data_IF_024438764705
#
_entry.id   IF_024438764705
#
_cell.length_a   1.000
_cell.length_b   1.000
_cell.length_c   1.000
_cell.angle_alpha   90.00
_cell.angle_beta   90.00
_cell.angle_gamma   90.00
#
_symmetry.space_group_name_H-M   'P 1'
#
loop_
_entity.id
_entity.type
_entity.pdbx_description
1 polymer ?
#
# COMPACT_ATOMS: atom_id res chain seq x y z
N UNK A 1 -4.77 -9.13 -4.39
CA UNK A 1 -5.04 -8.80 -5.84
C UNK A 1 -6.01 -7.49 -5.47
N UNK A 2 -5.63 -6.55 -5.60
CA UNK A 2 -6.51 -5.51 -5.44
C UNK A 2 -5.62 -3.87 -4.89
N UNK A 3 -4.29 -4.23 -4.76
CA UNK A 3 -3.99 -2.82 -4.10
C UNK A 3 -3.85 -1.66 -5.46
N UNK A 4 -3.60 -1.89 -6.00
CA UNK A 4 -3.27 -1.21 -7.34
C UNK A 4 -4.58 -0.71 -8.59
N UNK A 5 -5.89 -1.45 -7.95
CA UNK A 5 -7.11 -1.44 -8.34
C UNK A 5 -8.11 -0.73 -7.77
N UNK A 6 -7.46 -0.90 -6.12
CA UNK A 6 -8.55 -0.15 -5.64
C UNK A 6 -7.64 0.85 -5.09
N UNK A 7 -6.59 1.66 -5.49
CA UNK A 7 -6.41 3.38 -5.26
C UNK A 7 -7.69 4.03 -5.55
N UNK A 8 -9.02 3.69 -5.21
CA UNK A 8 -10.18 4.90 -5.71
C UNK A 8 -9.17 6.22 -5.67
N UNK A 9 -8.99 6.84 -6.48
CA UNK A 9 -9.36 8.49 -7.01
C UNK A 9 -10.96 8.40 -6.55
N UNK A 10 -11.34 8.43 -5.42
CA UNK A 10 -12.72 9.12 -4.98
C UNK A 10 -12.55 10.32 -5.00
N UNK A 11 -12.24 11.22 -6.15
CA UNK A 11 -12.02 12.50 -6.23
C UNK A 11 -12.77 13.15 -5.75
N UNK A 12 -12.81 14.14 -5.17
CA UNK A 12 -14.03 15.34 -5.04
C UNK A 12 -15.12 15.18 -5.61
N UNK A 13 -16.43 15.52 -5.12
CA UNK A 13 -17.60 15.57 -5.84
C UNK A 13 -17.94 16.59 -6.75
N UNK A 14 -17.91 15.55 -7.93
CA UNK A 14 -18.22 15.89 -9.35
C UNK A 14 -17.16 14.70 -10.49
N UNK A 15 -16.15 14.18 -10.29
CA UNK A 15 -15.83 13.33 -10.95
C UNK A 15 -16.31 11.80 -10.82
N UNK A 16 -17.12 11.40 -11.75
CA UNK A 16 -17.44 10.12 -11.76
C UNK A 16 -16.36 9.36 -13.02
N UNK A 17 -14.83 9.19 -12.31
CA UNK A 17 -14.04 7.97 -13.40
C UNK A 17 -15.02 6.89 -13.18
N UNK A 18 -15.26 6.32 -14.68
CA UNK A 18 -15.74 5.18 -14.47
C UNK A 18 -14.56 4.26 -15.55
N UNK A 19 -14.56 3.45 -15.11
CA UNK A 19 -13.48 2.15 -16.11
C UNK A 19 -14.13 1.48 -16.37
N UNK A 20 -14.17 1.44 -17.95
CA UNK A 20 -14.51 0.23 -19.19
C UNK A 20 -13.44 -0.92 -18.93
N UNK A 21 -14.06 -1.95 -18.84
CA UNK A 21 -12.88 -2.79 -19.00
C UNK A 21 -12.66 -4.84 -18.84
N UNK A 22 -12.54 -5.59 -19.20
CA UNK A 22 -12.38 -7.12 -18.51
C UNK A 22 -11.01 -7.69 -17.83
N UNK A 23 -11.27 -8.21 -17.21
CA UNK A 23 -10.04 -9.52 -16.56
C UNK A 23 -10.66 -10.90 -16.94
N UNK A 24 -9.27 -11.53 -17.39
CA UNK A 24 -9.47 -12.61 -17.07
C UNK A 24 -8.63 -13.25 -16.37
N UNK A 25 -9.29 -14.51 -15.69
CA UNK A 25 -8.51 -14.65 -13.84
C UNK A 25 -8.49 -16.27 -14.09
N UNK A 26 -7.33 -16.85 -13.94
CA UNK A 26 -7.19 -18.54 -14.09
C UNK A 26 -6.96 -18.24 -12.43
N UNK A 27 -7.50 -19.36 -11.50
CA UNK A 27 -6.98 -19.53 -10.38
C UNK A 27 -6.80 -21.00 -10.01
N UNK A 28 -5.81 -21.54 -9.71
CA UNK A 28 -5.88 -22.77 -9.54
C UNK A 28 -4.60 -23.60 -8.33
N UNK A 29 -4.27 -23.76 -7.76
CA UNK A 29 -3.71 -24.32 -6.49
C UNK A 29 -2.28 -24.33 -7.40
N UNK A 30 -1.90 -24.08 -8.34
CA UNK A 30 -0.46 -24.20 -8.32
C UNK A 30 -0.50 -22.40 -9.02
N UNK A 31 -0.76 -21.51 -9.44
CA UNK A 31 -0.58 -20.17 -9.85
C UNK A 31 -2.03 -19.94 -10.00
N UNK A 32 -2.22 -18.17 -9.08
CA UNK A 32 -3.17 -17.35 -9.81
C UNK A 32 -2.36 -16.62 -11.01
N UNK A 33 -3.52 -16.31 -11.84
CA UNK A 33 -2.99 -15.31 -12.97
C UNK A 33 -4.08 -14.50 -13.19
N UNK A 34 -4.24 -12.94 -13.27
CA UNK A 34 -4.90 -12.03 -13.89
C UNK A 34 -4.45 -11.73 -14.66
N UNK A 35 -5.11 -11.65 -16.32
CA UNK A 35 -4.77 -10.69 -17.86
C UNK A 35 -6.16 -9.68 -17.24
N UNK A 36 -6.03 -8.64 -17.22
CA UNK A 36 -6.94 -7.14 -17.59
C UNK A 36 -6.38 -5.88 -18.57
N UNK A 37 -7.48 -5.52 -18.73
CA UNK A 37 -7.76 -4.75 -19.52
C UNK A 37 -8.76 -3.35 -18.91
N UNK A 38 -8.35 -2.30 -18.89
CA UNK A 38 -9.47 -1.17 -18.91
C UNK A 38 -9.11 0.10 -19.38
N UNK A 39 -9.79 0.99 -19.13
CA UNK A 39 -10.15 2.45 -20.21
C UNK A 39 -10.20 3.15 -18.76
N UNK A 40 -9.19 4.21 -18.13
CA UNK A 40 -9.78 5.23 -17.35
C UNK A 40 -10.71 6.20 -18.27
N UNK A 41 -12.02 6.58 -17.93
CA UNK A 41 -12.59 7.85 -18.54
C UNK A 41 -12.10 8.71 -17.72
N UNK A 42 -11.10 9.86 -18.02
CA UNK A 42 -10.91 11.50 -17.24
C UNK A 42 -11.72 12.37 -17.33
N UNK A 43 -13.12 12.06 -17.52
CA UNK A 43 -14.05 13.18 -17.40
C UNK A 43 -13.96 13.81 -18.34
N UNK A 44 -14.15 15.19 -18.24
CA UNK A 44 -14.35 16.35 -19.70
C UNK A 44 -13.37 17.30 -19.08
N UNK A 45 -12.34 17.66 -20.09
CA UNK A 45 -11.58 18.68 -19.90
C UNK A 45 -12.43 19.91 -19.34
N UNK A 46 -12.44 20.94 -18.52
CA UNK A 46 -13.17 21.70 -17.82
C UNK A 46 -12.83 23.05 -18.44
N UNK A 47 -11.55 23.34 -19.85
CA UNK A 47 -11.40 24.16 -20.39
C UNK A 47 -11.88 24.42 -21.73
N UNK A 48 -12.19 23.20 -22.33
CA UNK A 48 -13.00 22.66 -23.97
C UNK A 48 -14.10 22.05 -24.00
N UNK A 49 -14.41 21.27 -22.57
CA UNK A 49 -16.03 20.73 -22.29
C UNK A 49 -15.90 19.61 -23.25
N UNK A 50 -14.68 18.80 -23.33
CA UNK A 50 -14.74 17.92 -24.45
C UNK A 50 -14.47 16.45 -23.39
N UNK A 51 -15.31 15.43 -23.66
CA UNK A 51 -14.53 14.31 -23.65
C UNK A 51 -13.54 13.68 -23.48
N UNK A 52 -12.72 13.83 -22.11
CA UNK A 52 -11.31 12.98 -22.36
C UNK A 52 -11.32 11.68 -23.06
N UNK A 53 -10.22 10.99 -23.94
CA UNK A 53 -10.51 10.22 -24.54
C UNK A 53 -10.12 8.84 -23.60
N UNK A 54 -9.69 9.43 -22.59
CA UNK A 54 -9.01 8.29 -21.21
C UNK A 54 -7.92 7.38 -22.02
N UNK A 55 -7.09 7.29 -20.96
CA UNK A 55 -5.97 6.07 -21.19
C UNK A 55 -5.91 4.28 -21.07
N UNK A 56 -5.69 3.63 -22.12
CA UNK A 56 -6.29 2.21 -21.74
C UNK A 56 -4.80 2.06 -21.26
N UNK A 57 -5.13 1.02 -20.19
CA UNK A 57 -4.41 0.33 -19.24
C UNK A 57 -4.03 -1.17 -19.42
N UNK A 58 -3.42 -1.94 -19.16
CA UNK A 58 -3.15 -3.19 -19.45
C UNK A 58 -2.24 -3.54 -18.05
N UNK A 59 -2.87 -4.84 -17.51
CA UNK A 59 -2.00 -5.60 -16.50
C UNK A 59 -2.00 -6.84 -16.58
N UNK A 60 -0.88 -7.59 -16.04
CA UNK A 60 -0.96 -8.92 -15.68
C UNK A 60 -0.60 -8.77 -13.98
N UNK A 61 -1.33 -9.56 -13.54
CA UNK A 61 -1.03 -10.56 -12.26
C UNK A 61 -0.77 -11.54 -11.88
N UNK A 62 0.25 -11.92 -11.31
CA UNK A 62 0.81 -13.63 -11.12
C UNK A 62 0.67 -13.99 -9.56
N UNK A 63 0.27 -14.82 -8.85
CA UNK A 63 0.60 -14.71 -7.57
C UNK A 63 0.66 -16.40 -7.59
N UNK A 64 1.24 -16.65 -6.03
CA UNK A 64 1.64 -17.99 -5.76
C UNK A 64 1.82 -18.38 -4.44
N UNK A 65 1.49 -19.42 -3.86
CA UNK A 65 1.41 -19.61 -2.40
C UNK A 65 1.75 -20.87 -2.12
N UNK A 66 2.59 -21.65 -1.41
CA UNK A 66 3.03 -22.72 -0.89
C UNK A 66 3.65 -23.20 0.35
N UNK A 67 2.76 -23.59 1.23
CA UNK A 67 3.36 -23.81 2.71
C UNK A 67 3.59 -22.30 2.98
N UNK A 68 4.98 -22.19 3.22
CA UNK A 68 5.45 -20.90 4.56
C UNK A 68 5.49 -20.10 3.70
N UNK A 69 5.44 -19.93 2.28
CA UNK A 69 5.88 -18.69 1.43
C UNK A 69 4.69 -18.51 0.54
N UNK A 70 4.83 -17.28 -0.02
CA UNK A 70 3.87 -16.71 -0.69
C UNK A 70 4.73 -15.70 -1.78
N UNK A 71 4.09 -15.53 -3.10
CA UNK A 71 4.80 -14.53 -3.93
C UNK A 71 3.56 -13.83 -4.67
N UNK A 72 3.65 -12.66 -4.77
CA UNK A 72 3.03 -11.45 -5.83
C UNK A 72 3.72 -11.17 -6.52
N UNK A 73 3.03 -10.93 -8.37
CA UNK A 73 4.14 -10.08 -9.29
C UNK A 73 3.07 -9.59 -9.98
N UNK A 74 2.70 -8.03 -9.89
CA UNK A 74 2.10 -7.28 -10.75
C UNK A 74 2.81 -6.27 -11.42
N UNK A 75 2.64 -6.48 -12.98
CA UNK A 75 2.98 -5.69 -14.16
C UNK A 75 1.53 -5.09 -14.33
N UNK A 76 1.84 -3.55 -14.94
CA UNK A 76 0.80 -2.63 -15.33
C UNK A 76 1.91 -1.83 -16.51
N UNK A 77 1.09 -1.72 -17.40
CA UNK A 77 1.42 -0.91 -18.58
C UNK A 77 0.08 0.14 -19.11
N UNK A 78 0.74 1.27 -19.71
CA UNK A 78 -0.79 2.01 -20.81
C UNK A 78 -0.12 2.35 -22.04
N UNK A 79 -1.12 2.72 -22.74
CA UNK A 79 -1.07 3.10 -23.90
C UNK A 79 0.03 4.55 -24.47
N UNK A 80 0.39 5.00 -23.04
CA UNK A 80 0.84 6.21 -22.87
C UNK A 80 2.26 5.92 -22.85
N UNK A 81 3.16 4.61 -22.81
CA UNK A 81 4.33 3.89 -22.66
C UNK A 81 4.41 4.06 -20.97
N UNK A 82 3.54 4.57 -20.26
CA UNK A 82 3.87 4.22 -18.90
C UNK A 82 4.12 2.35 -18.18
N UNK A 83 4.67 2.67 -17.11
CA UNK A 83 4.74 1.10 -16.60
C UNK A 83 4.58 1.25 -15.07
N UNK A 84 4.32 0.56 -14.77
CA UNK A 84 4.95 -0.04 -12.96
C UNK A 84 4.60 -1.89 -12.49
N UNK A 85 5.49 -1.90 -11.39
CA UNK A 85 6.10 -3.09 -11.27
C UNK A 85 5.76 -3.27 -9.65
N UNK A 86 5.08 -4.17 -9.19
CA UNK A 86 4.61 -4.29 -7.87
C UNK A 86 5.50 -5.71 -7.64
N UNK A 87 6.35 -6.30 -6.50
CA UNK A 87 6.67 -7.48 -5.91
C UNK A 87 6.36 -7.87 -4.88
N UNK A 88 6.00 -8.90 -4.00
CA UNK A 88 5.65 -8.98 -2.82
C UNK A 88 5.93 -10.36 -2.82
N UNK A 89 6.86 -10.54 -1.41
CA UNK A 89 7.13 -11.84 -0.91
C UNK A 89 7.33 -12.19 0.60
N UNK A 90 6.31 -12.75 1.29
CA UNK A 90 5.73 -13.40 2.55
C UNK A 90 6.86 -14.82 2.75
N UNK A 91 7.30 -14.63 3.73
CA UNK A 91 7.55 -16.26 4.42
C UNK A 91 7.45 -16.25 5.63
N UNK A 92 6.69 -17.59 5.85
CA UNK A 92 6.49 -17.95 7.32
C UNK A 92 7.18 -18.80 8.09
N UNK A 93 8.31 -18.39 9.05
CA UNK A 93 9.27 -18.90 9.77
C UNK A 93 8.59 -19.67 11.04
N UNK A 94 9.54 -20.74 11.76
CA UNK A 94 9.58 -20.48 13.08
C UNK A 94 7.75 -21.79 13.42
N UNK A 95 7.07 -22.21 12.59
CA UNK A 95 6.09 -22.59 12.43
C UNK A 95 4.93 -21.50 12.47
N UNK A 96 4.92 -20.33 11.74
CA UNK A 96 3.86 -19.16 11.90
C UNK A 96 4.39 -18.11 13.08
N UNK A 97 4.91 -18.30 13.70
CA UNK A 97 5.75 -17.71 14.64
C UNK A 97 6.47 -16.39 14.16
N UNK A 98 7.21 -16.37 13.26
CA UNK A 98 7.32 -15.16 12.89
C UNK A 98 7.28 -15.03 11.10
N UNK A 99 6.71 -13.73 10.96
CA UNK A 99 6.60 -13.68 9.32
C UNK A 99 7.50 -12.38 8.90
N UNK A 100 8.05 -12.82 7.53
CA UNK A 100 9.32 -11.85 6.98
C UNK A 100 8.27 -11.46 5.59
N UNK A 101 7.85 -10.24 5.04
CA UNK A 101 7.89 -9.81 4.05
C UNK A 101 8.51 -8.75 3.46
N UNK A 102 8.41 -8.74 2.01
CA UNK A 102 9.59 -8.12 1.25
C UNK A 102 8.62 -7.62 0.04
N UNK A 103 8.41 -6.02 0.25
CA UNK A 103 7.65 -5.30 -0.95
C UNK A 103 8.28 -4.68 -2.10
N UNK A 104 8.69 -4.77 -2.94
CA UNK A 104 9.32 -3.91 -4.08
C UNK A 104 8.37 -3.37 -5.04
N UNK A 105 8.18 -1.95 -5.30
CA UNK A 105 7.07 -0.71 -5.99
C UNK A 105 8.25 -0.62 -7.14
N UNK A 106 7.92 0.02 -8.07
CA UNK A 106 8.50 0.57 -9.39
C UNK A 106 7.38 1.45 -10.02
N UNK A 107 7.51 2.71 -10.43
CA UNK A 107 6.36 3.59 -11.66
C UNK A 107 7.03 4.30 -12.62
N UNK A 108 6.74 4.39 -13.85
CA UNK A 108 7.33 5.17 -15.09
C UNK A 108 6.43 5.55 -15.63
N UNK A 109 6.68 7.21 -15.58
CA UNK A 109 5.49 7.92 -16.48
C UNK A 109 4.35 8.19 -16.35
N UNK A 110 3.90 7.79 -15.30
CA UNK A 110 3.06 8.04 -13.98
C UNK A 110 2.19 9.49 -13.99
N UNK A 111 3.21 9.76 -13.65
CA UNK A 111 3.20 11.40 -13.10
C UNK A 111 4.23 11.79 -13.38
N UNK A 112 4.81 12.94 -13.19
CA UNK A 112 6.10 14.17 -13.46
C UNK A 112 7.24 13.37 -13.84
N UNK A 113 8.25 14.17 -14.46
CA UNK A 113 9.65 13.56 -14.62
C UNK A 113 10.27 12.28 -14.36
N UNK A 114 10.04 12.25 -12.94
CA UNK A 114 10.91 10.96 -12.40
C UNK A 114 10.57 9.70 -12.04
N UNK A 115 11.23 8.61 -12.08
CA UNK A 115 10.71 7.25 -12.06
C UNK A 115 10.69 7.27 -9.95
N UNK A 116 9.77 6.59 -10.38
CA UNK A 116 8.88 6.60 -8.38
C UNK A 116 9.60 4.94 -8.32
N UNK A 117 9.98 4.90 -7.17
CA UNK A 117 10.30 3.33 -6.71
C UNK A 117 10.10 3.63 -5.09
N UNK A 118 9.41 2.31 -4.12
CA UNK A 118 9.70 2.12 -2.99
C UNK A 118 10.45 0.55 -2.68
N UNK A 119 10.80 0.28 -1.74
CA UNK A 119 11.38 -0.99 -0.92
C UNK A 119 10.90 -1.34 0.56
N UNK A 120 10.28 -2.02 0.91
CA UNK A 120 9.35 -2.28 2.18
C UNK A 120 10.31 -3.86 2.27
N UNK A 121 11.24 -4.13 3.74
CA UNK A 121 11.14 -5.01 4.10
C UNK A 121 10.77 -4.88 5.76
N UNK A 122 9.90 -6.11 6.44
CA UNK A 122 9.57 -6.00 7.11
C UNK A 122 9.09 -7.61 8.00
N UNK A 123 9.48 -7.43 9.09
CA UNK A 123 9.21 -8.98 9.94
C UNK A 123 8.28 -8.65 11.41
N UNK A 124 7.53 -9.55 11.41
CA UNK A 124 6.61 -9.68 12.62
C UNK A 124 6.70 -10.78 13.50
N UNK A 125 6.98 -10.99 14.51
CA UNK A 125 7.28 -12.21 15.61
C UNK A 125 6.02 -12.32 16.22
N UNK A 126 5.61 -12.90 16.33
CA UNK A 126 4.25 -13.44 17.11
C UNK A 126 4.94 -14.03 18.73
N UNK A 127 4.97 -13.70 19.74
CA UNK A 127 5.29 -13.88 20.90
C UNK A 127 4.52 -14.52 21.80
N UNK A 128 3.56 -14.44 21.53
CA UNK A 128 2.08 -15.51 21.63
C UNK A 128 0.88 -15.21 21.12
N UNK A 129 -0.14 -15.96 21.31
CA UNK A 129 -1.83 -15.63 20.65
C UNK A 129 -2.48 -14.62 20.71
N UNK A 130 -1.79 -13.42 21.88
CA UNK A 130 -2.20 -12.49 21.92
C UNK A 130 -1.22 -11.17 21.48
N UNK A 131 -0.25 -11.32 21.65
CA UNK A 131 0.93 -10.28 21.71
C UNK A 131 1.88 -10.76 20.42
N UNK A 132 1.84 -9.60 19.45
CA UNK A 132 2.81 -9.30 18.48
C UNK A 132 3.76 -8.37 18.77
N UNK A 133 5.21 -8.20 18.06
CA UNK A 133 6.15 -7.11 17.22
C UNK A 133 6.34 -7.28 16.45
N UNK A 134 6.82 -6.39 15.68
CA UNK A 134 7.05 -6.45 14.12
C UNK A 134 7.98 -5.30 14.09
N UNK A 135 8.82 -5.03 12.92
CA UNK A 135 10.07 -4.15 12.46
C UNK A 135 9.67 -3.89 11.34
N UNK A 136 9.56 -2.61 10.41
CA UNK A 136 9.58 -2.67 9.07
C UNK A 136 10.38 -1.11 8.70
N UNK A 137 11.51 -1.78 7.54
CA UNK A 137 11.85 -0.62 7.16
C UNK A 137 11.19 -0.23 5.36
N UNK A 138 10.94 1.33 5.46
CA UNK A 138 10.72 1.21 3.85
C UNK A 138 11.47 2.97 3.65
N UNK A 139 11.42 2.38 2.13
CA UNK A 139 12.91 3.30 1.56
C UNK A 139 12.10 3.67 0.24
N UNK A 140 12.30 5.26 0.09
CA UNK A 140 11.52 5.73 -1.59
C UNK A 140 12.63 6.13 -2.17
N UNK A 141 12.56 6.08 -3.81
CA UNK A 141 13.61 7.04 -4.38
C UNK A 141 13.61 8.04 -4.74
N UNK A 142 14.06 8.69 -5.80
CA UNK A 142 14.02 10.33 -6.29
C UNK A 142 12.91 10.66 -6.17
N UNK A 143 12.11 9.77 -7.00
CA UNK A 143 10.62 9.90 -7.37
C UNK A 143 9.32 10.23 -6.35
N UNK A 144 9.85 9.19 -5.06
CA UNK A 144 8.88 8.73 -4.06
C UNK A 144 8.29 7.68 -4.73
N UNK A 145 6.62 7.20 -4.03
CA UNK A 145 5.79 6.41 -5.04
C UNK A 145 4.41 6.68 -4.16
N UNK A 146 4.06 7.45 -5.30
CA UNK A 146 2.38 7.89 -4.80
C UNK A 146 1.61 6.74 -5.39
N UNK A 147 1.37 5.55 -5.66
CA UNK A 147 0.90 4.90 -6.38
C UNK A 147 0.13 3.74 -5.20
N UNK A 148 0.96 3.44 -3.99
CA UNK A 148 0.50 3.12 -2.58
C UNK A 148 -0.20 3.84 -1.68
N UNK A 149 -0.30 5.16 -1.74
CA UNK A 149 -0.86 6.05 -0.97
C UNK A 149 -0.67 5.74 0.07
N UNK A 150 1.18 5.80 0.52
CA UNK A 150 1.67 5.74 2.16
C UNK A 150 1.60 6.76 3.05
N UNK A 151 0.72 6.22 3.62
CA UNK A 151 0.59 7.40 5.28
C UNK A 151 1.45 6.51 6.53
N UNK A 152 2.03 7.56 7.08
CA UNK A 152 2.42 6.99 8.39
C UNK A 152 0.84 7.83 8.92
N UNK A 153 0.74 5.71 9.61
CA UNK A 153 -0.30 6.08 10.42
C UNK A 153 -1.89 5.88 9.72
N UNK A 154 -2.14 4.89 8.71
CA UNK A 154 -3.25 4.97 7.48
C UNK A 154 -4.10 5.54 7.88
N UNK A 155 -4.34 6.54 8.46
CA UNK A 155 -5.74 7.15 9.07
C UNK A 155 -4.99 8.61 9.07
N UNK A 156 -3.45 9.27 8.60
CA UNK A 156 -3.41 10.48 8.52
C UNK A 156 -3.50 11.10 7.35
N UNK A 157 -4.84 10.77 6.56
CA UNK A 157 -5.64 11.75 5.70
C UNK A 157 -6.45 12.83 6.38
N UNK A 158 -6.67 13.17 7.66
CA UNK A 158 -6.64 14.13 8.92
C UNK A 158 -5.63 14.77 8.79
N UNK A 159 -4.76 14.98 8.34
CA UNK A 159 -4.16 16.30 7.92
C UNK A 159 -2.52 16.14 8.88
N UNK A 160 -1.69 15.96 9.43
CA UNK A 160 -0.62 16.20 9.72
C UNK A 160 0.46 15.27 9.85
N UNK A 161 0.28 13.74 9.84
CA UNK A 161 1.67 12.92 10.40
C UNK A 161 2.24 13.03 9.14
N UNK A 162 2.19 13.82 8.31
CA UNK A 162 2.52 13.81 6.86
C UNK A 162 2.70 12.07 5.78
N UNK A 163 2.99 12.53 4.34
CA UNK A 163 2.90 10.80 4.00
C UNK A 163 4.51 11.08 3.75
N UNK A 164 5.08 9.64 3.57
CA UNK A 164 6.00 9.35 3.26
C UNK A 164 6.23 10.07 1.79
N UNK A 165 7.42 10.32 1.37
CA UNK A 165 7.84 10.96 -0.15
C UNK A 165 9.50 10.91 -0.37
N UNK A 166 9.40 11.17 -1.62
CA UNK A 166 10.56 10.88 -2.53
C UNK A 166 12.15 10.73 -1.53
N UNK A 167 13.00 10.48 -1.33
CA UNK A 167 13.97 9.92 -0.71
C UNK A 167 13.63 9.96 0.95
N UNK A 168 12.53 9.59 1.34
CA UNK A 168 12.59 9.37 2.90
C UNK A 168 12.99 7.48 3.08
N UNK A 169 13.09 7.46 4.11
CA UNK A 169 13.63 6.24 4.99
C UNK A 169 12.68 6.53 6.05
N UNK A 170 11.64 5.11 6.18
CA UNK A 170 10.81 5.00 7.55
C UNK A 170 11.45 3.83 7.87
N UNK A 171 12.22 3.75 9.53
CA UNK A 171 12.03 2.65 10.17
C UNK A 171 11.48 2.63 11.48
N UNK A 172 10.49 1.91 11.16
CA UNK A 172 8.86 1.33 12.46
C UNK A 172 9.15 0.32 13.09
N UNK A 173 8.89 0.41 14.51
CA UNK A 173 8.69 -0.46 15.55
C UNK A 173 7.64 -0.88 15.76
N UNK A 174 6.90 -1.73 15.98
CA UNK A 174 5.34 -2.19 16.78
C UNK A 174 4.87 -2.98 17.64
N UNK A 175 4.18 -2.69 18.60
CA UNK A 175 3.71 -3.42 19.42
C UNK A 175 2.38 -3.93 19.37
N UNK A 176 1.67 -5.09 19.38
CA UNK A 176 0.30 -5.52 19.39
C UNK A 176 0.03 -6.32 20.17
N UNK A 177 -1.28 -6.03 20.80
CA UNK A 177 -1.68 -7.26 22.09
C UNK A 177 -3.35 -7.17 21.61
N UNK A 178 -3.38 -8.03 21.99
CA UNK A 178 -4.98 -8.65 22.13
C UNK A 178 -5.88 -9.24 23.12
N UNK A 179 -6.57 -8.81 23.74
CA UNK A 179 -7.28 -9.53 25.11
C UNK A 179 -8.84 -9.80 24.69
N UNK A 180 -9.42 -10.43 24.75
CA UNK A 180 -10.55 -11.03 24.53
C UNK A 180 -10.91 -9.70 23.12
N UNK A 181 -12.28 -8.74 23.92
CA UNK A 181 -12.60 -7.85 22.91
C UNK A 181 -11.30 -6.38 22.63
N UNK A 182 -10.54 -6.54 23.10
CA UNK A 182 -9.63 -5.25 23.19
C UNK A 182 -8.22 -5.62 22.30
N UNK A 183 -8.44 -4.39 21.90
CA UNK A 183 -6.71 -4.29 21.32
C UNK A 183 -6.33 -3.25 20.92
N UNK A 184 -5.10 -3.10 21.35
CA UNK A 184 -3.70 -2.32 21.41
C UNK A 184 -2.78 -2.45 20.71
N UNK A 185 -2.85 -1.15 20.01
CA UNK A 185 -0.88 -1.07 19.14
C UNK A 185 -0.28 0.00 19.87
N UNK A 186 0.84 -0.20 19.52
CA UNK A 186 1.50 1.16 19.62
C UNK A 186 2.97 0.98 18.46
N UNK A 187 2.98 1.95 17.37
CA UNK A 187 3.69 2.15 16.28
C UNK A 187 4.82 2.96 16.66
N UNK A 188 6.14 3.15 16.29
CA UNK A 188 7.09 4.28 16.61
C UNK A 188 7.83 4.14 15.13
N UNK A 189 7.72 5.22 14.92
CA UNK A 189 8.44 5.95 13.35
C UNK A 189 9.19 6.57 13.18
N UNK A 190 10.43 6.63 12.54
CA UNK A 190 11.92 7.17 12.65
C UNK A 190 12.38 7.34 11.46
N UNK A 191 11.93 8.88 10.62
CA UNK A 191 11.56 9.23 9.16
C UNK A 191 13.01 9.74 9.25
N UNK A 192 13.70 9.54 8.14
CA UNK A 192 14.83 10.21 7.81
C UNK A 192 14.81 10.49 5.85
N UNK A 193 15.18 11.76 5.61
CA UNK A 193 15.47 11.89 4.28
C UNK A 193 16.70 12.45 3.49
N UNK A 194 17.10 11.42 2.81
CA UNK A 194 18.37 11.56 2.63
C UNK A 194 19.15 13.28 2.01
N UNK A 195 17.86 14.17 1.45
CA UNK A 195 18.13 15.31 1.05
C UNK A 195 17.80 16.39 1.77
N UNK A 196 17.12 16.49 2.60
CA UNK A 196 15.75 17.18 3.19
C UNK A 196 16.24 16.78 4.62
N UNK A 197 17.14 17.38 5.86
CA UNK A 197 16.92 17.52 7.40
C UNK A 197 16.05 17.56 7.98
N UNK A 198 15.42 18.49 7.21
CA UNK A 198 13.82 19.15 8.11
C UNK A 198 13.06 18.46 7.66
N UNK A 199 13.29 17.10 6.85
CA UNK A 199 12.06 16.58 6.62
C UNK A 199 11.81 16.06 7.30
N UNK A 200 13.35 15.66 8.51
CA UNK A 200 13.16 14.34 9.28
C UNK A 200 11.85 14.62 10.52
N UNK A 201 11.51 13.42 10.87
CA UNK A 201 10.43 13.23 12.17
C UNK A 201 10.39 12.15 12.65
N UNK A 202 10.22 12.39 13.84
CA UNK A 202 9.51 10.63 14.58
C UNK A 202 8.18 11.02 14.65
N UNK A 203 7.33 10.25 14.71
CA UNK A 203 6.32 9.53 14.77
C UNK A 203 5.88 8.42 16.22
N UNK A 204 4.78 8.89 16.63
CA UNK A 204 4.31 7.66 17.65
C UNK A 204 2.49 7.62 17.49
N UNK A 205 2.29 6.57 17.00
CA UNK A 205 1.29 6.14 17.09
C UNK A 205 0.80 4.99 17.91
N UNK A 206 -0.81 5.25 18.34
CA UNK A 206 -0.78 4.36 19.40
C UNK A 206 -2.69 4.10 19.04
N UNK A 207 -3.54 3.18 19.14
CA UNK A 207 -4.19 2.68 18.58
C UNK A 207 -5.08 1.71 19.90
N UNK A 208 -6.35 2.26 20.10
CA UNK A 208 -7.38 1.38 20.90
C UNK A 208 -8.57 0.51 20.69
N UNK A 209 -8.85 -0.48 20.45
CA UNK A 209 -9.98 -0.77 19.77
C UNK A 209 -10.80 -1.70 21.05
N UNK A 210 -12.21 -1.86 21.06
CA UNK A 210 -12.92 -2.32 21.58
C UNK A 210 -13.97 -2.70 21.07
N UNK A 211 -14.17 -3.81 20.63
CA UNK A 211 -15.28 -5.04 20.25
C UNK A 211 -16.54 -4.81 21.26
N UNK A 212 -17.63 -4.18 20.81
CA UNK A 212 -18.83 -4.05 22.25
C UNK A 212 -19.44 -5.21 21.29
N UNK A 213 -19.74 -5.92 20.04
CA UNK A 213 -20.61 -6.59 19.47
C UNK A 213 -19.95 -7.16 18.30
N UNK A 214 -20.46 -8.19 17.88
CA UNK A 214 -20.47 -8.90 16.83
C UNK A 214 -20.95 -7.62 15.45
N UNK A 215 -21.36 -6.57 15.89
CA UNK A 215 -21.74 -5.14 14.55
C UNK A 215 -21.35 -3.85 15.19
N UNK A 216 -20.57 -3.99 16.26
CA UNK A 216 -20.16 -2.44 17.13
C UNK A 216 -18.37 -2.85 17.55
N UNK A 217 -17.89 -1.67 17.01
CA UNK A 217 -16.61 -1.06 17.60
C UNK A 217 -16.39 -0.16 18.10
N UNK A 218 -15.72 0.56 18.74
CA UNK A 218 -15.40 1.77 19.08
C UNK A 218 -13.25 1.68 19.07
N UNK A 219 -12.87 2.36 18.21
CA UNK A 219 -11.57 2.61 18.44
C UNK A 219 -10.84 4.39 18.82
N UNK A 220 -10.21 4.42 19.36
CA UNK A 220 -9.42 5.51 19.66
C UNK A 220 -7.98 5.54 18.82
N UNK A 221 -7.44 6.28 18.25
CA UNK A 221 -6.25 6.56 17.72
C UNK A 221 -5.65 7.50 17.97
N UNK A 222 -4.27 7.94 18.12
CA UNK A 222 -3.54 8.98 18.80
C UNK A 222 -2.17 9.01 17.98
N UNK A 223 -2.06 10.16 17.36
CA UNK A 223 -0.53 10.50 16.94
C UNK A 223 -0.22 11.57 16.90
N UNK A 224 1.01 11.64 17.26
CA UNK A 224 2.06 12.63 17.53
C UNK A 224 3.37 12.62 16.86
#
# INVERSE_FOLDING_TARGET
SGAIMGSNDWGGAGSINTHDGGVFAINNDMLGLDLGIYKNNDGMDEATGVADEGTTNYFVNASKSDGDWSMNLLYMSNEDESTAMGLDIGYAMMGGDLDLDISYNTASGWADEDDEDMMSIGATYNVNDDMSVSATRTTYGEGGFDMDGSNVGGWATHGNMGYLGANDEDMSFGVSYAMGDFSLGLTMHNITNSEDDAAERNVTEANFDYNMSDNANVGIKYAT
#
